data_IF_581637836084
#
_entry.id   IF_581637836084
#
_cell.length_a   1.000
_cell.length_b   1.000
_cell.length_c   1.000
_cell.angle_alpha   90.00
_cell.angle_beta   90.00
_cell.angle_gamma   90.00
#
_symmetry.space_group_name_H-M   'P 1'
#
loop_
_entity.id
_entity.type
_entity.pdbx_description
1 polymer ?
#
# COMPACT_ATOMS: atom_id res chain seq x y z
N UNK A 1 8.04 -9.52 -24.54
CA UNK A 1 7.53 -8.44 -23.44
C UNK A 1 6.31 -9.12 -22.82
N UNK A 2 7.02 -9.45 -21.17
CA UNK A 2 5.80 -9.96 -20.58
C UNK A 2 4.98 -8.22 -19.71
N UNK A 3 4.17 -7.56 -20.41
CA UNK A 3 3.58 -6.96 -19.69
C UNK A 3 2.69 -7.38 -18.32
N UNK A 4 3.28 -7.03 -17.24
CA UNK A 4 3.03 -7.56 -16.09
C UNK A 4 2.12 -6.45 -16.00
N UNK A 5 0.63 -7.94 -15.38
CA UNK A 5 -0.24 -7.09 -15.50
C UNK A 5 -0.05 -6.49 -14.01
N UNK A 6 -1.44 -5.31 -14.47
CA UNK A 6 -0.85 -3.88 -13.17
C UNK A 6 -2.11 -5.11 -11.74
N UNK A 7 -1.65 -4.59 -10.56
CA UNK A 7 -1.92 -4.86 -9.98
C UNK A 7 -3.41 -4.23 -9.55
N UNK A 8 -4.91 -4.55 -9.21
CA UNK A 8 -6.13 -4.77 -9.24
C UNK A 8 -6.83 -4.21 -7.91
N UNK A 9 -7.90 -3.80 -7.65
CA UNK A 9 -8.47 -3.56 -6.63
C UNK A 9 -9.02 -4.52 -5.51
N UNK A 10 -8.53 -5.00 -4.46
CA UNK A 10 -8.87 -6.00 -3.50
C UNK A 10 -10.18 -6.05 -2.98
N UNK A 11 -11.05 -6.57 -3.44
CA UNK A 11 -12.64 -6.93 -3.15
C UNK A 11 -13.04 -7.84 -2.06
N UNK A 12 -12.35 -8.88 -1.41
CA UNK A 12 -12.61 -9.54 -0.56
C UNK A 12 -11.54 -9.19 0.62
N UNK A 13 -11.77 -8.67 1.93
CA UNK A 13 -10.79 -8.44 2.80
C UNK A 13 -10.97 -9.57 3.83
N UNK A 14 -11.88 -10.33 4.03
CA UNK A 14 -12.27 -11.20 5.17
C UNK A 14 -11.55 -12.33 6.07
N UNK A 15 -10.25 -12.59 4.79
CA UNK A 15 -9.00 -13.36 5.69
C UNK A 15 -7.74 -12.96 5.21
N UNK A 16 -7.81 -11.36 4.50
CA UNK A 16 -6.85 -10.91 4.38
C UNK A 16 -6.55 -9.38 5.10
N UNK A 17 -7.41 -8.60 5.89
CA UNK A 17 -7.64 -8.01 6.78
C UNK A 17 -5.66 -7.73 7.65
N UNK A 18 -5.19 -9.02 8.62
CA UNK A 18 -4.20 -9.29 8.86
C UNK A 18 -3.02 -8.73 8.39
N UNK A 19 -3.22 -9.62 7.08
CA UNK A 19 -1.96 -9.71 6.35
C UNK A 19 -2.03 -7.99 5.43
N UNK A 20 -2.92 -7.18 5.16
CA UNK A 20 -3.24 -5.69 5.12
C UNK A 20 -2.38 -5.00 6.26
N UNK A 21 -2.59 -5.43 7.59
CA UNK A 21 -2.16 -4.32 8.69
C UNK A 21 -0.47 -5.23 8.83
N UNK A 22 -0.10 -6.20 8.88
CA UNK A 22 1.31 -6.69 8.61
C UNK A 22 2.15 -5.81 7.37
N UNK A 23 1.62 -5.94 6.01
CA UNK A 23 2.44 -5.26 5.04
C UNK A 23 2.31 -3.16 5.56
N UNK A 24 1.16 -3.00 5.83
CA UNK A 24 1.00 -1.32 6.22
C UNK A 24 1.87 -0.56 7.11
N UNK A 25 1.87 -1.91 7.84
CA UNK A 25 3.34 -1.65 9.34
C UNK A 25 4.56 -1.77 8.58
N UNK A 26 5.08 -2.45 8.01
CA UNK A 26 5.91 -2.85 6.80
C UNK A 26 6.56 -2.20 6.20
N UNK A 27 5.68 -1.34 5.85
CA UNK A 27 5.30 -0.26 4.35
C UNK A 27 5.90 1.03 5.29
N UNK A 28 5.09 1.39 6.33
CA UNK A 28 5.45 2.53 6.92
C UNK A 28 6.91 2.80 7.64
N UNK A 29 6.95 1.56 8.69
CA UNK A 29 7.94 1.42 9.24
C UNK A 29 9.54 1.22 8.33
N UNK A 30 9.77 1.15 7.34
CA UNK A 30 10.55 1.58 6.22
C UNK A 30 10.75 2.84 5.68
N UNK A 31 9.66 3.52 5.99
CA UNK A 31 9.52 5.19 5.52
C UNK A 31 10.47 6.23 6.70
N UNK A 32 9.82 5.36 7.75
CA UNK A 32 9.62 6.67 9.36
C UNK A 32 10.58 5.67 10.37
N UNK A 33 10.74 4.58 10.28
CA UNK A 33 11.01 3.77 11.15
C UNK A 33 9.57 3.10 12.35
N UNK A 34 10.42 2.74 13.58
CA UNK A 34 9.56 2.24 13.95
C UNK A 34 7.75 2.91 14.67
N UNK A 35 6.64 2.28 14.57
CA UNK A 35 5.41 2.85 14.67
C UNK A 35 4.66 2.33 15.32
N UNK A 36 3.65 2.84 16.52
CA UNK A 36 2.30 2.56 16.57
C UNK A 36 1.20 2.62 15.53
N UNK A 37 0.28 1.79 15.40
CA UNK A 37 -0.78 1.83 14.40
C UNK A 37 -2.25 1.50 15.04
N UNK A 38 -3.15 2.52 14.49
CA UNK A 38 -4.40 2.92 14.65
C UNK A 38 -4.91 2.44 13.09
N UNK A 39 -5.94 1.12 12.83
CA UNK A 39 -6.31 1.04 11.85
C UNK A 39 -7.60 0.98 11.64
N UNK A 40 -8.83 1.59 10.67
CA UNK A 40 -9.67 1.54 10.35
C UNK A 40 -10.11 1.48 8.78
N UNK A 41 -10.89 0.54 8.21
CA UNK A 41 -11.29 -0.65 7.57
C UNK A 41 -12.78 0.51 6.19
N UNK A 42 -12.11 0.90 5.64
CA UNK A 42 -13.91 1.04 4.94
C UNK A 42 -13.48 0.47 3.42
N UNK A 43 -15.17 0.47 3.14
CA UNK A 43 -15.45 0.05 1.59
C UNK A 43 -15.32 1.18 0.46
N UNK A 44 -14.81 0.98 -0.40
CA UNK A 44 -15.25 2.48 -1.57
C UNK A 44 -16.75 2.21 -2.15
N UNK A 45 -17.46 2.67 -2.55
CA UNK A 45 -18.43 2.75 -3.48
C UNK A 45 -18.25 1.91 -4.89
N UNK A 46 -16.77 2.20 -4.75
CA UNK A 46 -16.47 1.39 -6.62
C UNK A 46 -15.87 -0.39 -5.87
N UNK A 47 -15.88 -0.61 -4.75
CA UNK A 47 -15.42 -1.53 -4.14
C UNK A 47 -14.27 -1.62 -3.90
N UNK A 48 -13.05 -1.17 -3.47
CA UNK A 48 -12.01 -1.19 -3.65
C UNK A 48 -12.15 -1.09 -1.64
N UNK A 49 -11.19 -1.50 -1.09
CA UNK A 49 -11.00 -0.85 0.06
C UNK A 49 -9.78 -0.12 0.48
N UNK A 50 -10.20 0.56 1.14
CA UNK A 50 -9.30 1.44 2.06
C UNK A 50 -8.80 1.10 3.25
N UNK A 51 -7.61 1.82 3.98
CA UNK A 51 -7.15 1.57 5.21
C UNK A 51 -6.81 2.77 5.39
N UNK A 52 -7.61 3.60 6.29
CA UNK A 52 -6.75 5.06 7.33
C UNK A 52 -5.85 4.20 8.22
N UNK A 53 -4.76 4.97 8.50
CA UNK A 53 -3.69 4.36 9.77
C UNK A 53 -3.23 5.68 10.42
N UNK A 54 -3.38 5.89 11.25
CA UNK A 54 -3.40 6.46 12.16
C UNK A 54 -1.66 6.21 13.12
N UNK A 55 -0.69 6.62 13.13
CA UNK A 55 0.88 6.29 13.31
C UNK A 55 1.27 7.84 14.11
N UNK A 56 2.04 7.16 15.44
CA UNK A 56 3.09 7.60 16.31
C UNK A 56 3.99 6.56 16.93
N UNK A 57 4.92 7.15 16.92
CA UNK A 57 6.34 6.67 17.60
C UNK A 57 7.46 7.68 17.11
N UNK A 58 8.48 6.83 16.22
CA UNK A 58 9.29 7.65 15.17
C UNK A 58 8.75 8.62 14.21
N UNK A 59 7.67 8.69 14.20
CA UNK A 59 7.01 9.80 13.63
C UNK A 59 5.37 9.82 13.93
N UNK A 60 4.84 11.03 13.62
CA UNK A 60 2.99 11.02 14.21
C UNK A 60 2.76 11.55 12.88
N UNK A 61 1.34 10.93 12.53
CA UNK A 61 0.61 11.12 11.06
C UNK A 61 -0.25 10.37 10.71
N UNK A 62 -0.99 10.55 9.50
CA UNK A 62 -2.41 9.64 9.03
C UNK A 62 -1.84 9.97 7.72
N UNK A 63 -2.09 8.57 7.49
CA UNK A 63 -2.13 8.34 6.02
C UNK A 63 -3.01 6.74 5.50
N UNK A 64 -3.81 7.23 4.36
CA UNK A 64 -5.04 6.27 3.80
C UNK A 64 -3.56 5.75 2.34
N UNK A 65 -4.53 3.89 2.68
CA UNK A 65 -3.91 3.14 1.83
C UNK A 65 -4.94 2.68 1.04
N UNK A 66 -5.01 2.25 -0.39
CA UNK A 66 -5.97 1.68 -0.88
C UNK A 66 -5.54 -0.10 -1.19
N UNK A 67 -6.03 -1.00 -1.20
CA UNK A 67 -5.64 -2.29 -1.10
C UNK A 67 -5.70 -3.19 -2.12
N UNK A 68 -4.72 -3.28 -3.21
CA UNK A 68 -5.00 -4.02 -4.11
C UNK A 68 -3.92 -5.24 -4.19
N UNK A 69 -4.98 -6.31 -5.05
CA UNK A 69 -4.13 -7.66 -5.11
C UNK A 69 -2.96 -7.46 -6.28
N UNK A 70 -1.77 -7.88 -5.84
CA UNK A 70 -0.51 -8.05 -7.60
C UNK A 70 -1.45 -9.49 -8.04
N UNK A 71 -0.41 -9.32 -9.25
CA UNK A 71 -0.62 -10.76 -10.37
C UNK A 71 -0.12 -11.66 -9.72
N UNK A 72 1.01 -11.58 -8.89
CA UNK A 72 1.50 -13.17 -7.84
C UNK A 72 0.73 -13.41 -6.77
N UNK A 73 -0.36 -12.64 -6.74
CA UNK A 73 -1.49 -12.98 -5.46
C UNK A 73 -1.12 -12.67 -3.96
N UNK A 74 0.15 -11.50 -4.55
CA UNK A 74 0.14 -10.69 -3.11
C UNK A 74 -0.57 -9.53 -3.03
N UNK A 75 -0.62 -8.36 -2.53
CA UNK A 75 -0.92 -7.18 -1.65
C UNK A 75 -0.12 -5.99 -1.72
N UNK A 76 -0.76 -5.32 -2.22
CA UNK A 76 0.10 -3.50 -2.48
C UNK A 76 -1.23 -2.78 -1.30
N UNK A 77 -0.33 -2.02 -0.46
CA UNK A 77 -1.16 -1.04 0.04
C UNK A 77 -0.53 0.06 -0.19
N UNK A 78 -1.44 0.82 -1.68
CA UNK A 78 -1.00 1.74 -1.90
C UNK A 78 -1.16 3.29 -1.34
N UNK A 79 0.06 3.97 -1.23
CA UNK A 79 -0.63 5.15 0.30
C UNK A 79 -1.17 6.26 -0.52
N UNK A 80 -2.15 6.74 0.07
CA UNK A 80 -3.01 8.30 -0.72
C UNK A 80 -2.27 9.50 0.58
N UNK A 81 -2.00 10.23 -0.07
CA UNK A 81 -1.24 11.01 -1.14
C UNK A 81 0.04 10.01 -1.03
N UNK A 82 0.71 9.66 -2.21
CA UNK A 82 1.76 8.75 -2.15
C UNK A 82 3.08 9.58 -1.90
N UNK A 83 3.73 9.28 -0.60
CA UNK A 83 5.33 10.24 -0.22
C UNK A 83 5.76 10.33 -1.62
N UNK A 84 7.01 11.43 -1.76
CA UNK A 84 7.84 11.83 -2.77
C UNK A 84 8.99 10.80 -2.72
N UNK A 85 9.49 10.42 -1.15
CA UNK A 85 10.50 9.20 -1.34
C UNK A 85 10.03 7.54 -2.08
N UNK A 86 8.86 7.53 -1.63
CA UNK A 86 8.41 5.76 -2.04
C UNK A 86 8.37 6.17 -3.92
N UNK A 87 7.99 7.83 -4.36
CA UNK A 87 7.76 7.60 -5.91
C UNK A 87 9.00 8.17 -6.18
N UNK A 88 9.94 8.23 -6.08
CA UNK A 88 11.52 8.43 -6.25
C UNK A 88 12.71 7.43 -6.60
N UNK A 89 12.63 6.87 -5.12
CA UNK A 89 13.78 6.17 -4.18
C UNK A 89 13.50 4.84 -4.20
N UNK A 90 12.39 4.82 -3.41
CA UNK A 90 12.71 2.93 -2.45
C UNK A 90 11.40 2.64 -3.58
N UNK A 91 10.29 2.84 -4.08
CA UNK A 91 8.69 2.38 -4.37
C UNK A 91 8.05 1.64 -3.20
N UNK A 92 7.07 1.85 -3.30
CA UNK A 92 6.30 0.66 -2.04
C UNK A 92 6.08 -0.67 -2.24
N UNK A 93 6.64 -1.95 -1.36
CA UNK A 93 7.11 -3.04 -1.22
C UNK A 93 5.43 -3.48 -0.76
N UNK A 94 5.11 -4.74 -1.93
CA UNK A 94 4.11 -5.64 -1.92
C UNK A 94 4.36 -6.76 -1.23
N UNK A 95 3.68 -7.60 -1.22
CA UNK A 95 3.80 -8.63 -0.09
C UNK A 95 4.47 -9.94 -0.50
N UNK A 96 4.17 -9.79 -1.84
CA UNK A 96 5.02 -11.10 -2.90
C UNK A 96 6.53 -10.72 -3.50
N UNK A 97 6.91 -9.08 -2.65
CA UNK A 97 8.04 -9.02 -2.46
C UNK A 97 8.33 -7.77 -4.13
N UNK A 98 7.26 -7.47 -5.16
CA UNK A 98 7.37 -6.90 -5.94
C UNK A 98 7.49 -5.30 -5.31
N UNK A 99 7.82 -3.98 -6.33
CA UNK A 99 7.67 -2.72 -5.89
C UNK A 99 7.26 -2.46 -6.20
N UNK A 100 5.87 -1.26 -6.30
CA UNK A 100 5.65 -0.27 -7.26
C UNK A 100 5.55 1.27 -7.19
N UNK A 101 5.07 2.03 -7.97
CA UNK A 101 5.13 3.47 -8.02
C UNK A 101 4.15 3.96 -9.00
N UNK A 102 3.87 5.22 -8.47
CA UNK A 102 2.83 5.93 -9.45
C UNK A 102 3.86 7.15 -10.43
N UNK A 103 4.01 7.11 -11.53
CA UNK A 103 3.85 8.12 -12.63
C UNK A 103 3.75 9.52 -12.45
N UNK A 104 4.34 10.35 -12.55
CA UNK A 104 3.38 11.68 -13.39
C UNK A 104 2.18 12.27 -13.38
N UNK A 105 1.68 11.29 -13.94
CA UNK A 105 0.16 11.25 -14.38
C UNK A 105 -0.17 10.35 -13.55
N UNK A 106 0.04 9.63 -12.22
CA UNK A 106 -0.71 8.72 -11.37
C UNK A 106 -0.69 7.64 -11.85
N UNK A 107 -0.07 7.34 -12.67
CA UNK A 107 -0.82 5.84 -13.35
C UNK A 107 0.04 4.98 -12.29
N UNK A 108 0.00 3.63 -12.00
CA UNK A 108 0.51 2.80 -11.14
C UNK A 108 1.31 2.01 -12.32
N UNK A 109 3.02 1.77 -11.63
CA UNK A 109 4.40 1.10 -12.74
C UNK A 109 4.41 0.08 -11.56
N UNK A 110 5.32 -0.88 -12.18
CA UNK A 110 6.34 -1.47 -11.23
C UNK A 110 7.70 -0.43 -10.93
N UNK A 111 8.07 -0.77 -9.60
CA UNK A 111 9.52 0.60 -9.17
C UNK A 111 10.48 -0.32 -9.56
N UNK A 112 11.35 0.02 -10.29
CA UNK A 112 12.65 -0.11 -10.88
C UNK A 112 13.53 0.67 -11.09
#
# INVERSE_FOLDING_TARGET
>A
MNQASLPTPLTDLRKRAPQARALIREVLEELVGPVELRYEFYREWNGCWKVRTEFSGSAKGRLEFTLLDTPSGGMLALPRPLPERWRLQTGIKASDGTRWTLSETGELRAFG
#
